data_IF_819078852410
#
_entry.id   IF_819078852410
#
_cell.length_a   1.000
_cell.length_b   1.000
_cell.length_c   1.000
_cell.angle_alpha   90.00
_cell.angle_beta   90.00
_cell.angle_gamma   90.00
#
_symmetry.space_group_name_H-M   'P 1'
#
loop_
_entity.id
_entity.type
_entity.pdbx_description
1 polymer ?
#
# COMPACT_ATOMS: atom_id res chain seq x y z
N UNK A 1 -14.17 24.94 3.48
CA UNK A 1 -12.79 25.76 2.78
C UNK A 1 -13.00 27.00 3.24
N UNK A 2 -11.85 27.69 2.67
CA UNK A 2 -11.83 29.35 3.25
C UNK A 2 -12.64 30.65 2.53
N UNK A 3 -12.97 30.43 1.31
CA UNK A 3 -14.32 31.00 0.76
C UNK A 3 -15.44 30.41 1.24
N UNK A 4 -16.04 31.21 2.28
CA UNK A 4 -17.80 30.57 2.55
C UNK A 4 -17.78 30.25 3.56
N UNK A 5 -16.69 29.42 4.46
CA UNK A 5 -16.34 29.30 5.53
C UNK A 5 -16.68 30.23 6.64
N UNK A 6 -17.92 30.85 7.24
CA UNK A 6 -18.33 31.72 7.77
C UNK A 6 -19.77 32.39 7.59
N UNK A 7 -20.93 31.91 6.73
CA UNK A 7 -21.80 32.44 6.70
C UNK A 7 -22.96 32.51 7.75
N UNK A 8 -22.39 32.07 8.77
CA UNK A 8 -23.15 32.30 10.18
C UNK A 8 -23.01 33.39 10.35
N UNK A 9 -24.73 34.52 10.99
CA UNK A 9 -23.92 35.81 11.58
C UNK A 9 -23.38 36.07 12.28
N UNK A 10 -21.92 36.81 12.38
CA UNK A 10 -21.07 37.25 13.02
C UNK A 10 -19.71 36.76 13.10
N UNK A 11 -19.40 35.48 11.84
CA UNK A 11 -18.40 35.40 12.01
C UNK A 11 -17.58 35.48 10.87
N UNK A 12 -16.67 35.97 11.33
CA UNK A 12 -15.66 36.55 10.26
C UNK A 12 -15.23 35.70 9.23
N UNK A 13 -15.55 36.05 7.97
CA UNK A 13 -15.51 35.32 6.14
C UNK A 13 -13.65 35.76 6.25
N UNK A 14 -13.12 34.34 6.41
CA UNK A 14 -11.78 34.29 6.14
C UNK A 14 -11.24 34.81 4.54
N UNK A 15 -11.84 34.45 3.57
CA UNK A 15 -11.96 35.16 2.39
C UNK A 15 -11.91 36.92 2.58
N UNK A 16 -12.89 37.38 3.20
CA UNK A 16 -12.60 38.98 3.17
C UNK A 16 -11.13 38.99 4.07
N UNK A 17 -10.50 38.83 5.00
CA UNK A 17 -9.61 38.94 5.57
C UNK A 17 -8.39 38.64 4.13
N UNK A 18 -8.47 37.59 3.55
CA UNK A 18 -7.63 37.51 2.48
C UNK A 18 -7.57 38.90 1.46
N UNK A 19 -8.47 39.16 0.89
CA UNK A 19 -9.06 40.55 -0.38
C UNK A 19 -7.75 41.48 -0.31
N UNK A 20 -7.89 42.08 1.25
CA UNK A 20 -6.93 43.29 1.20
C UNK A 20 -4.92 42.38 0.95
N UNK A 21 -4.76 41.92 1.59
CA UNK A 21 -3.58 41.39 1.40
C UNK A 21 -2.95 40.90 -0.02
N UNK A 22 -3.88 40.13 -0.81
CA UNK A 22 -4.27 39.93 -2.30
C UNK A 22 -4.10 41.20 -3.07
N UNK A 23 -4.85 42.29 -3.00
CA UNK A 23 -5.24 43.91 -3.38
C UNK A 23 -3.54 44.52 -3.47
N UNK A 24 -3.00 44.10 -2.04
CA UNK A 24 -1.47 44.65 -2.12
C UNK A 24 -0.77 44.04 -2.64
N UNK A 25 -0.64 42.68 -3.32
CA UNK A 25 0.85 42.04 -3.48
C UNK A 25 1.58 41.38 -2.26
N UNK A 26 0.91 41.48 -1.38
CA UNK A 26 1.55 41.11 -0.34
C UNK A 26 1.33 39.37 0.20
N UNK A 27 0.53 38.75 -0.60
CA UNK A 27 0.07 37.61 -0.38
C UNK A 27 -0.02 37.06 -1.96
N UNK A 28 1.19 35.89 -2.21
CA UNK A 28 0.61 35.13 -3.52
C UNK A 28 0.20 33.79 -2.39
N UNK A 29 -1.39 33.30 -3.54
CA UNK A 29 -2.20 32.42 -3.56
C UNK A 29 -2.50 31.29 -4.56
N UNK A 30 -2.24 29.98 -4.28
CA UNK A 30 -2.69 28.89 -5.45
C UNK A 30 -4.17 28.59 -4.27
N UNK A 31 -5.20 28.27 -4.89
CA UNK A 31 -6.38 27.54 -4.51
C UNK A 31 -6.91 26.57 -5.21
N UNK A 32 -6.98 25.58 -5.06
CA UNK A 32 -7.90 24.45 -5.45
C UNK A 32 -9.73 24.45 -5.11
N UNK A 33 -10.22 24.10 -5.81
CA UNK A 33 -11.77 23.87 -6.26
C UNK A 33 -12.41 23.17 -6.74
N UNK A 34 -13.71 22.88 -6.60
CA UNK A 34 -14.55 22.28 -8.12
C UNK A 34 -15.17 23.95 -8.81
N UNK A 35 -15.59 23.30 -10.11
CA UNK A 35 -16.28 24.08 -10.87
C UNK A 35 -17.41 24.50 -10.03
N UNK A 36 -18.25 24.01 -9.69
CA UNK A 36 -19.49 24.22 -9.26
C UNK A 36 -19.42 25.36 -7.94
N UNK A 37 -18.42 24.92 -7.19
CA UNK A 37 -17.73 25.81 -5.87
C UNK A 37 -17.17 27.37 -6.34
N UNK A 38 -16.22 27.22 -7.44
CA UNK A 38 -16.04 28.35 -8.55
C UNK A 38 -16.95 29.31 -8.40
N UNK A 39 -17.51 28.91 -9.30
CA UNK A 39 -19.31 29.45 -10.14
C UNK A 39 -19.84 30.12 -8.77
N UNK A 40 -19.80 29.50 -8.12
CA UNK A 40 -20.85 30.10 -6.53
C UNK A 40 -20.00 30.83 -5.86
N UNK A 41 -18.82 30.75 -5.44
CA UNK A 41 -18.05 31.45 -4.59
C UNK A 41 -17.19 32.59 -5.23
N UNK A 42 -16.17 32.05 -6.78
CA UNK A 42 -15.26 33.15 -6.57
C UNK A 42 -15.89 33.75 -7.53
N UNK A 43 -16.45 33.21 -9.07
CA UNK A 43 -16.83 33.95 -10.16
C UNK A 43 -17.62 35.37 -9.75
N UNK A 44 -19.02 35.05 -8.56
CA UNK A 44 -20.00 35.92 -8.10
C UNK A 44 -19.04 37.12 -7.14
N UNK A 45 -18.02 36.67 -6.87
CA UNK A 45 -17.21 38.16 -5.90
C UNK A 45 -16.38 38.63 -6.62
N UNK A 46 -16.63 39.83 -7.83
CA UNK A 46 -15.40 40.44 -7.96
C UNK A 46 -14.39 40.99 -8.35
N UNK A 47 -14.07 40.79 -6.20
CA UNK A 47 -13.02 41.44 -5.57
C UNK A 47 -11.89 39.58 -5.97
N UNK A 48 -12.67 38.76 -5.78
CA UNK A 48 -12.08 37.40 -6.28
C UNK A 48 -11.11 37.34 -7.18
N UNK A 49 -12.60 37.37 -8.21
CA UNK A 49 -12.49 36.76 -9.59
C UNK A 49 -11.26 37.69 -10.37
N UNK A 50 -11.02 39.10 -10.06
CA UNK A 50 -10.09 39.81 -10.98
C UNK A 50 -8.67 39.82 -10.07
N UNK A 51 -8.23 38.92 -9.13
CA UNK A 51 -7.12 38.22 -8.54
C UNK A 51 -6.56 36.75 -8.71
N UNK A 52 -7.44 36.04 -9.23
CA UNK A 52 -7.55 34.81 -9.34
C UNK A 52 -7.52 34.44 -10.95
N UNK A 53 -6.01 34.08 -11.37
CA UNK A 53 -6.14 33.40 -12.90
C UNK A 53 -6.77 31.77 -12.75
N UNK A 54 -8.06 31.53 -13.43
CA UNK A 54 -8.34 30.16 -13.56
C UNK A 54 -7.52 29.16 -14.51
N UNK A 55 -7.32 28.19 -13.38
CA UNK A 55 -6.62 27.15 -14.15
C UNK A 55 -7.69 26.08 -14.35
N UNK A 56 -7.78 25.51 -15.72
CA UNK A 56 -9.13 24.30 -15.70
C UNK A 56 -7.76 23.16 -15.31
N UNK A 57 -8.21 22.08 -14.60
CA UNK A 57 -7.20 20.73 -14.54
C UNK A 57 -8.43 19.58 -14.86
N UNK A 58 -8.38 19.18 -16.08
CA UNK A 58 -8.97 18.24 -16.79
C UNK A 58 -8.83 16.59 -16.22
N UNK A 59 -9.52 15.42 -16.61
CA UNK A 59 -9.29 14.44 -16.30
C UNK A 59 -8.30 13.90 -17.02
N UNK A 60 -7.12 13.49 -16.56
CA UNK A 60 -5.91 12.88 -17.32
C UNK A 60 -6.87 11.89 -18.80
N UNK A 61 -5.88 11.30 -19.68
CA UNK A 61 -6.17 10.46 -20.59
C UNK A 61 -5.76 9.10 -20.13
N UNK A 62 -5.92 8.09 -20.49
CA UNK A 62 -5.26 6.78 -19.94
C UNK A 62 -4.21 6.52 -19.57
N UNK A 63 -3.24 7.34 -20.76
CA UNK A 63 -1.63 6.88 -20.75
C UNK A 63 -1.30 7.69 -20.00
N UNK A 64 -1.30 8.85 -19.83
CA UNK A 64 -0.94 9.98 -18.72
C UNK A 64 -2.15 9.08 -17.51
N UNK A 65 -2.56 8.96 -16.96
CA UNK A 65 -3.15 8.23 -15.85
C UNK A 65 -2.27 6.77 -15.57
N UNK A 66 -1.47 5.84 -16.43
CA UNK A 66 -0.66 4.76 -16.29
C UNK A 66 0.55 5.26 -16.07
N UNK A 67 1.12 6.57 -16.45
CA UNK A 67 2.30 7.33 -16.03
C UNK A 67 2.21 7.74 -15.14
N UNK A 68 1.49 8.48 -14.59
CA UNK A 68 1.07 8.95 -13.13
C UNK A 68 1.38 7.70 -12.06
N UNK A 69 0.52 6.66 -12.10
CA UNK A 69 0.89 5.52 -11.90
C UNK A 69 1.75 4.79 -11.42
N UNK A 70 2.63 4.73 -12.72
CA UNK A 70 3.88 4.63 -12.77
C UNK A 70 4.70 5.36 -11.80
N UNK A 71 4.55 7.07 -11.84
CA UNK A 71 5.26 7.47 -10.97
C UNK A 71 5.28 7.44 -9.48
N UNK A 72 4.10 7.26 -8.93
CA UNK A 72 3.45 6.80 -7.64
C UNK A 72 4.09 5.23 -7.02
N UNK A 73 4.34 4.76 -7.81
CA UNK A 73 4.02 2.79 -7.93
C UNK A 73 5.36 2.88 -6.62
N UNK A 74 6.92 3.24 -6.67
CA UNK A 74 7.71 2.89 -5.42
C UNK A 74 7.55 3.13 -4.08
N UNK A 75 6.06 4.80 -4.03
CA UNK A 75 5.44 5.28 -2.91
C UNK A 75 4.69 4.08 -1.84
N UNK A 76 3.60 3.37 -3.56
CA UNK A 76 3.13 2.61 -2.29
C UNK A 76 3.85 1.12 -2.12
N UNK A 77 4.46 0.40 -3.00
CA UNK A 77 5.25 -0.59 -2.68
C UNK A 77 5.99 -0.33 -1.27
N UNK A 78 6.58 0.75 -0.95
CA UNK A 78 7.41 1.31 0.43
C UNK A 78 6.13 1.23 1.13
N UNK A 79 5.00 1.81 0.94
CA UNK A 79 4.23 1.95 1.74
C UNK A 79 3.33 0.55 3.13
N UNK A 80 2.65 -0.04 1.76
CA UNK A 80 2.45 -1.50 1.95
C UNK A 80 3.64 -2.62 2.21
N UNK A 81 4.59 -2.73 1.58
CA UNK A 81 5.78 -3.50 1.48
C UNK A 81 5.24 -4.44 1.02
N UNK A 82 4.73 -4.27 -0.60
CA UNK A 82 4.48 -5.01 -1.91
C UNK A 82 4.90 -4.86 -2.78
N UNK A 83 4.93 -5.53 -4.04
CA UNK A 83 5.50 -5.15 -5.46
C UNK A 83 3.88 -4.87 -5.87
N UNK A 84 4.68 -4.16 -6.79
CA UNK A 84 3.32 -3.50 -7.52
C UNK A 84 3.79 -3.84 -9.04
N UNK A 85 3.54 -4.95 -9.85
CA UNK A 85 3.65 -5.36 -11.89
C UNK A 85 2.98 -3.89 -12.59
N UNK A 86 3.78 -3.79 -12.90
CA UNK A 86 3.53 -2.91 -14.34
C UNK A 86 1.97 -3.18 -15.24
N UNK A 87 1.91 -4.35 -15.32
CA UNK A 87 0.55 -5.01 -15.66
C UNK A 87 -0.55 -4.86 -14.90
N UNK A 88 -0.47 -4.82 -13.29
CA UNK A 88 -1.38 -4.13 -12.79
C UNK A 88 -1.60 -3.16 -12.51
N UNK A 89 -0.98 -2.04 -12.92
CA UNK A 89 -1.15 -0.95 -13.24
C UNK A 89 -1.84 -0.16 -14.58
N UNK A 90 -1.82 -1.00 -15.42
CA UNK A 90 -2.70 -0.86 -16.88
C UNK A 90 -3.80 -1.28 -16.80
N UNK A 91 -3.78 -2.59 -15.95
CA UNK A 91 -5.25 -3.10 -15.51
C UNK A 91 -5.81 -2.30 -14.72
N UNK A 92 -5.48 -1.49 -13.43
CA UNK A 92 -6.17 -0.69 -12.76
C UNK A 92 -6.77 0.59 -13.61
N UNK A 93 -5.96 1.02 -14.16
CA UNK A 93 -6.36 2.11 -15.19
C UNK A 93 -7.38 1.96 -16.31
N UNK A 94 -7.07 1.13 -16.58
CA UNK A 94 -8.13 -0.02 -17.77
C UNK A 94 -9.92 -0.38 -17.19
N UNK A 95 -9.43 -1.28 -16.03
CA UNK A 95 -10.43 -1.85 -15.78
C UNK A 95 -11.34 -0.50 -15.02
N UNK A 96 -10.84 0.31 -14.28
CA UNK A 96 -11.58 1.37 -13.50
C UNK A 96 -12.26 2.63 -14.38
N UNK A 97 -11.28 2.76 -15.77
CA UNK A 97 -12.28 3.26 -16.41
C UNK A 97 -13.12 2.92 -17.07
N UNK A 98 -13.49 1.88 -17.36
CA UNK A 98 -14.13 0.98 -18.20
C UNK A 98 -15.60 0.48 -16.92
N UNK A 99 -15.12 0.45 -15.71
CA UNK A 99 -16.23 -0.56 -14.95
C UNK A 99 -16.72 0.86 -14.15
N UNK A 100 -15.77 2.08 -13.46
CA UNK A 100 -15.96 3.19 -12.39
C UNK A 100 -16.54 4.37 -13.04
N UNK A 101 -18.02 4.58 -13.31
CA UNK A 101 -18.60 5.69 -13.64
C UNK A 101 -18.61 6.67 -12.99
N UNK A 102 -18.70 6.50 -11.42
CA UNK A 102 -19.02 7.88 -10.52
C UNK A 102 -17.64 8.43 -9.97
N UNK A 103 -16.02 8.06 -10.13
CA UNK A 103 -15.03 8.87 -10.18
C UNK A 103 -14.24 9.12 -11.38
N UNK A 104 -13.68 10.21 -11.23
CA UNK A 104 -12.25 10.39 -12.04
C UNK A 104 -11.02 9.41 -12.03
N UNK A 105 -10.08 9.48 -13.42
CA UNK A 105 -8.66 9.32 -13.43
C UNK A 105 -7.87 10.46 -13.03
N UNK A 106 -6.94 10.45 -12.28
CA UNK A 106 -6.23 9.00 -11.57
C UNK A 106 -6.76 8.09 -10.82
N UNK A 107 -7.86 8.93 -9.70
CA UNK A 107 -8.07 8.90 -8.36
C UNK A 107 -8.85 7.77 -8.14
N UNK A 108 -9.15 6.96 -9.17
CA UNK A 108 -10.30 5.60 -9.14
C UNK A 108 -9.12 4.88 -9.46
N UNK A 109 -7.72 4.53 -10.32
CA UNK A 109 -7.22 3.57 -10.51
C UNK A 109 -6.05 3.94 -9.25
N UNK A 110 -5.93 4.43 -8.53
CA UNK A 110 -5.24 5.15 -7.47
C UNK A 110 -5.84 4.01 -6.54
N UNK A 111 -7.05 4.22 -5.91
CA UNK A 111 -8.01 3.36 -5.42
C UNK A 111 -7.73 2.04 -4.95
N UNK A 112 -7.90 1.44 -6.20
CA UNK A 112 -7.51 -0.13 -6.86
C UNK A 112 -6.36 -0.62 -6.70
N UNK A 113 -5.37 0.25 -6.67
CA UNK A 113 -4.17 -0.24 -6.37
C UNK A 113 -3.78 -0.24 -5.15
N UNK A 114 -4.27 1.11 -4.09
CA UNK A 114 -4.37 1.05 -2.94
C UNK A 114 -4.92 -0.17 -2.35
N UNK A 115 -5.97 -0.79 -2.64
CA UNK A 115 -6.94 -1.64 -2.17
C UNK A 115 -6.04 -3.26 -1.93
N UNK A 116 -6.08 -3.29 -3.70
CA UNK A 116 -5.13 -4.24 -3.79
C UNK A 116 -3.64 -4.68 -3.14
N UNK A 117 -3.26 -3.54 -3.04
CA UNK A 117 -1.98 -3.63 -1.85
C UNK A 117 -2.21 -3.94 -0.24
N UNK A 118 -3.14 -3.37 -0.40
CA UNK A 118 -3.76 -3.74 1.05
C UNK A 118 -4.25 -5.10 1.39
N UNK A 119 -4.86 -5.41 0.54
CA UNK A 119 -5.14 -7.10 -0.19
C UNK A 119 -4.07 -7.86 0.37
N UNK A 120 -3.15 -7.93 -0.83
CA UNK A 120 -1.55 -8.90 -0.77
C UNK A 120 -1.08 -8.58 0.85
N UNK A 121 -1.03 -7.28 1.54
CA UNK A 121 -0.42 -7.17 2.94
C UNK A 121 -0.99 -8.06 3.73
N UNK A 122 -2.28 -8.20 3.74
CA UNK A 122 -3.09 -8.65 5.06
C UNK A 122 -2.90 -10.09 4.27
N UNK A 123 -2.50 -10.91 2.94
CA UNK A 123 -2.70 -12.33 2.85
C UNK A 123 -1.02 -12.23 3.03
N UNK A 124 -0.03 -11.13 2.76
CA UNK A 124 1.47 -11.85 3.70
C UNK A 124 1.36 -12.05 5.48
N UNK A 125 0.05 -11.10 6.04
CA UNK A 125 0.55 -11.38 7.58
C UNK A 125 -0.13 -12.19 8.17
N UNK A 126 -1.08 -13.07 7.41
CA UNK A 126 -2.24 -14.34 7.89
C UNK A 126 -1.29 -15.81 7.10
N UNK A 127 -1.70 -16.41 7.92
CA UNK A 127 -1.35 -17.94 7.88
C UNK A 127 -1.39 -18.24 6.77
N UNK A 128 -1.15 -18.83 5.15
CA UNK A 128 -1.18 -19.41 4.40
C UNK A 128 -2.66 -20.48 4.41
N UNK A 129 -3.44 -20.44 3.89
CA UNK A 129 -4.59 -21.59 3.85
C UNK A 129 -4.26 -22.90 3.74
N UNK A 130 -3.50 -23.93 3.19
CA UNK A 130 -2.71 -24.79 2.99
C UNK A 130 -2.30 -24.98 5.05
N UNK A 131 -1.59 -24.02 5.36
CA UNK A 131 -0.71 -23.96 7.33
C UNK A 131 -2.11 -24.14 7.46
N UNK A 132 -3.03 -23.45 7.50
CA UNK A 132 -4.07 -23.42 8.35
C UNK A 132 -5.27 -24.37 8.57
N UNK A 133 -5.33 -25.07 7.40
CA UNK A 133 -5.94 -26.34 7.09
C UNK A 133 -5.25 -27.52 8.10
N UNK A 134 -3.95 -27.70 8.08
CA UNK A 134 -3.14 -28.46 8.50
C UNK A 134 -3.08 -28.51 10.06
N UNK A 135 -3.33 -26.89 10.83
CA UNK A 135 -3.32 -26.67 12.04
C UNK A 135 -4.38 -27.00 12.64
N UNK A 136 -5.88 -26.78 11.62
CA UNK A 136 -7.25 -27.49 11.73
C UNK A 136 -7.03 -29.23 11.99
N UNK A 137 -6.74 -29.25 11.47
CA UNK A 137 -6.60 -30.93 11.22
C UNK A 137 -5.77 -31.37 12.56
N UNK A 138 -4.62 -31.25 12.55
CA UNK A 138 -3.86 -31.43 14.29
C UNK A 138 -4.88 -30.96 15.36
N UNK A 139 -5.28 -29.81 15.50
CA UNK A 139 -6.12 -29.38 16.41
C UNK A 139 -7.52 -31.08 16.86
N UNK A 140 -8.06 -30.76 15.78
CA UNK A 140 -8.99 -32.07 15.76
C UNK A 140 -8.77 -33.35 16.13
N UNK A 141 -7.59 -33.60 15.72
CA UNK A 141 -6.82 -35.25 16.19
C UNK A 141 -6.86 -34.98 17.52
N UNK A 142 -5.94 -34.07 17.92
CA UNK A 142 -5.70 -33.48 19.57
C UNK A 142 -6.75 -34.11 20.40
N UNK A 143 -7.92 -33.30 19.97
CA UNK A 143 -9.13 -33.45 20.37
C UNK A 143 -9.19 -34.89 20.57
N UNK A 144 -9.19 -35.29 19.65
CA UNK A 144 -9.80 -36.77 19.59
C UNK A 144 -9.28 -37.92 20.79
N UNK A 145 -7.71 -37.75 20.06
CA UNK A 145 -6.67 -38.02 20.95
C UNK A 145 -6.85 -37.62 22.43
N UNK A 146 -7.44 -37.24 23.08
CA UNK A 146 -7.24 -36.23 24.22
C UNK A 146 -8.98 -37.21 24.63
N UNK A 147 -9.65 -37.47 23.92
CA UNK A 147 -10.90 -38.24 24.18
C UNK A 147 -10.83 -40.01 24.19
N UNK A 148 -9.88 -40.12 23.42
CA UNK A 148 -9.58 -41.80 23.42
C UNK A 148 -8.29 -42.03 24.58
N UNK A 149 -8.11 -41.51 25.35
CA UNK A 149 -7.05 -41.64 26.17
C UNK A 149 -8.25 -41.60 27.57
N UNK A 150 -9.19 -41.24 27.41
CA UNK A 150 -10.34 -41.46 29.12
C UNK A 150 -10.80 -43.02 28.60
N UNK A 151 -10.96 -43.60 27.30
CA UNK A 151 -11.33 -44.86 27.05
C UNK A 151 -10.86 -45.60 27.82
N UNK A 152 -11.10 -46.85 28.16
CA UNK A 152 -10.62 -48.04 28.71
C UNK A 152 -10.63 -49.39 27.70
N UNK A 153 -11.43 -49.24 26.90
CA UNK A 153 -11.44 -50.57 25.74
C UNK A 153 -11.15 -51.07 25.01
N UNK A 154 -10.67 -51.91 24.64
CA UNK A 154 -9.28 -52.19 23.46
C UNK A 154 -9.42 -51.76 22.17
N UNK A 155 -11.19 -51.61 21.39
CA UNK A 155 -10.83 -50.94 20.15
C UNK A 155 -10.75 -49.21 20.01
N UNK A 156 -10.81 -48.71 21.45
CA UNK A 156 -10.26 -47.65 21.48
C UNK A 156 -9.02 -47.52 21.65
N UNK A 157 -8.40 -47.97 22.24
CA UNK A 157 -6.72 -48.28 21.94
C UNK A 157 -6.18 -48.89 21.29
N UNK A 158 -6.65 -49.37 20.07
CA UNK A 158 -5.98 -49.68 18.65
C UNK A 158 -6.41 -48.43 18.17
N UNK A 159 -7.42 -47.39 18.21
CA UNK A 159 -7.43 -46.22 17.25
C UNK A 159 -6.66 -45.46 18.04
N UNK A 160 -6.57 -45.32 19.22
CA UNK A 160 -5.43 -44.35 20.03
C UNK A 160 -3.98 -44.58 19.30
N UNK A 161 -3.50 -45.72 19.00
CA UNK A 161 -2.20 -46.18 18.75
C UNK A 161 -2.12 -45.67 17.31
N UNK A 162 -3.00 -45.94 15.94
CA UNK A 162 -3.13 -45.55 14.57
C UNK A 162 -3.55 -43.65 15.06
N UNK A 163 -4.36 -43.47 15.74
CA UNK A 163 -4.31 -41.96 15.56
C UNK A 163 -2.88 -40.87 16.22
N UNK A 164 -2.45 -41.31 16.96
CA UNK A 164 -0.94 -40.60 16.99
C UNK A 164 0.47 -41.04 16.32
N UNK A 165 0.08 -42.65 15.47
CA UNK A 165 1.17 -42.29 14.04
C UNK A 165 0.50 -41.24 13.10
N UNK A 166 -0.61 -40.95 13.11
CA UNK A 166 -0.97 -39.86 11.74
C UNK A 166 -0.87 -38.14 12.86
N UNK A 167 -0.80 -38.54 14.27
CA UNK A 167 -0.96 -37.25 14.32
C UNK A 167 0.49 -36.63 14.31
N UNK A 168 1.69 -37.87 14.47
CA UNK A 168 2.76 -37.19 14.82
C UNK A 168 3.32 -36.88 13.08
N UNK A 169 2.77 -37.64 12.20
CA UNK A 169 2.77 -37.11 10.76
C UNK A 169 2.77 -35.65 10.07
N UNK A 170 1.30 -35.56 10.86
CA UNK A 170 0.93 -34.06 10.43
C UNK A 170 1.78 -33.23 11.31
N UNK A 171 2.01 -33.47 12.49
CA UNK A 171 2.66 -32.47 13.13
C UNK A 171 4.15 -32.38 12.69
N UNK A 172 4.56 -33.29 12.05
CA UNK A 172 6.02 -33.00 11.13
C UNK A 172 5.65 -32.34 9.85
N UNK A 173 4.66 -32.88 9.45
CA UNK A 173 4.50 -31.86 8.02
C UNK A 173 4.03 -30.61 8.32
N UNK A 174 3.21 -30.16 9.31
CA UNK A 174 3.05 -28.93 9.59
C UNK A 174 4.50 -28.25 10.31
N UNK A 175 5.00 -28.45 11.15
CA UNK A 175 6.28 -28.17 12.11
C UNK A 175 7.29 -27.79 10.74
N UNK A 176 7.07 -28.59 9.22
CA UNK A 176 8.87 -28.42 8.68
C UNK A 176 7.47 -27.12 7.50
N UNK A 177 6.20 -27.06 7.06
CA UNK A 177 5.77 -25.78 6.50
C UNK A 177 6.08 -24.87 7.08
N UNK A 178 5.62 -24.70 8.51
CA UNK A 178 5.57 -23.69 9.38
C UNK A 178 6.66 -22.94 9.03
N UNK A 179 8.24 -23.32 9.23
CA UNK A 179 9.27 -22.73 9.39
C UNK A 179 9.80 -22.50 7.73
N UNK A 180 8.99 -23.30 6.82
CA UNK A 180 9.17 -22.84 5.28
C UNK A 180 8.72 -21.32 5.19
N UNK A 181 7.53 -20.82 5.52
CA UNK A 181 6.53 -19.81 5.57
C UNK A 181 7.29 -18.81 6.68
N UNK A 182 7.88 -18.95 7.68
CA UNK A 182 8.63 -18.42 8.28
C UNK A 182 9.53 -17.83 7.89
N UNK A 183 10.31 -18.61 7.06
CA UNK A 183 11.55 -18.24 6.51
C UNK A 183 11.01 -17.25 5.33
N UNK A 184 10.18 -17.49 4.10
CA UNK A 184 10.12 -16.70 3.24
C UNK A 184 9.49 -15.28 3.47
N UNK A 185 8.66 -15.68 4.72
CA UNK A 185 8.08 -14.24 5.76
C UNK A 185 9.37 -13.35 5.87
N UNK A 186 9.90 -13.98 6.10
CA UNK A 186 11.54 -12.66 7.07
C UNK A 186 12.15 -12.48 5.89
N UNK A 187 12.32 -13.52 4.87
CA UNK A 187 12.91 -12.94 3.74
C UNK A 187 12.56 -11.57 2.91
N UNK A 188 11.00 -11.89 3.17
CA UNK A 188 10.40 -11.04 2.36
C UNK A 188 9.88 -9.67 3.29
N UNK A 189 10.08 -9.51 4.70
CA UNK A 189 10.17 -8.03 5.61
C UNK A 189 11.61 -7.62 5.44
N UNK A 190 12.63 -8.54 5.30
CA UNK A 190 13.69 -8.09 5.20
C UNK A 190 14.41 -7.03 3.67
N UNK A 191 13.42 -7.38 2.85
CA UNK A 191 13.49 -6.79 1.66
C UNK A 191 13.16 -5.10 1.73
N UNK A 192 11.55 -5.35 2.48
CA UNK A 192 10.92 -3.98 2.82
C UNK A 192 11.91 -3.40 3.62
N UNK A 193 12.57 -3.81 4.90
CA UNK A 193 13.05 -2.67 5.54
C UNK A 193 14.29 -1.78 4.81
N UNK A 194 14.97 -3.04 3.59
CA UNK A 194 15.99 -1.98 2.54
C UNK A 194 15.37 -0.97 2.60
N UNK A 195 14.59 -1.04 1.61
CA UNK A 195 13.13 -0.41 1.02
C UNK A 195 12.99 1.07 1.29
N UNK A 196 12.27 0.28 2.66
CA UNK A 196 12.27 1.52 3.78
C UNK A 196 13.28 2.59 3.99
N UNK A 197 14.51 1.88 4.72
CA UNK A 197 15.64 2.86 4.80
C UNK A 197 16.30 3.95 3.63
N UNK A 198 16.10 3.13 2.03
CA UNK A 198 16.28 3.87 1.05
C UNK A 198 15.31 5.08 0.71
N UNK A 199 13.95 4.73 0.76
CA UNK A 199 13.36 5.85 1.21
C UNK A 199 13.56 6.80 2.15
N UNK A 200 13.83 6.77 3.63
CA UNK A 200 13.93 7.55 4.43
C UNK A 200 15.51 8.19 4.13
N UNK A 201 16.33 7.68 3.69
CA UNK A 201 17.73 8.30 3.04
C UNK A 201 17.07 9.35 1.87
N UNK A 202 16.41 9.07 0.89
CA UNK A 202 16.20 9.90 0.02
C UNK A 202 15.15 10.98 0.98
N UNK A 203 14.58 11.19 1.15
CA UNK A 203 13.90 12.16 2.25
C UNK A 203 14.81 12.41 3.04
N UNK A 204 15.93 12.35 3.32
CA UNK A 204 17.00 13.20 4.11
C UNK A 204 17.99 13.98 3.40
N UNK A 205 18.23 13.17 2.22
CA UNK A 205 18.62 13.72 0.94
C UNK A 205 18.14 15.45 0.63
N UNK A 206 16.66 14.88 0.14
CA UNK A 206 15.84 16.34 0.21
C UNK A 206 16.10 17.28 0.81
N UNK A 207 15.45 17.00 2.07
CA UNK A 207 15.62 17.81 3.30
C UNK A 207 17.04 18.87 3.10
N UNK A 208 18.04 17.93 3.50
CA UNK A 208 19.86 18.96 3.09
C UNK A 208 19.71 19.48 1.96
N UNK A 209 19.23 18.98 0.91
CA UNK A 209 19.42 20.21 -0.34
C UNK A 209 18.37 21.09 -0.17
N UNK A 210 16.97 21.42 0.32
CA UNK A 210 16.53 22.18 0.89
C UNK A 210 16.92 22.77 1.89
N UNK A 211 17.34 22.81 2.65
CA UNK A 211 18.50 23.21 3.82
C UNK A 211 19.93 24.02 3.37
N UNK A 212 20.30 23.63 1.98
CA UNK A 212 21.54 23.87 1.52
C UNK A 212 22.74 22.94 1.78
N UNK A 213 22.54 22.01 3.15
CA UNK A 213 23.71 21.50 3.10
C UNK A 213 24.00 20.40 2.29
N UNK A 214 24.64 20.85 1.31
CA UNK A 214 25.50 20.29 0.15
C UNK A 214 26.31 19.76 0.43
N UNK A 215 27.15 18.90 1.56
CA UNK A 215 27.86 17.97 2.26
C UNK A 215 27.48 16.64 2.57
N UNK A 216 26.06 17.08 3.44
CA UNK A 216 25.21 15.99 4.25
C UNK A 216 24.88 15.45 2.63
N UNK A 217 23.86 16.04 2.09
CA UNK A 217 23.49 15.34 0.83
C UNK A 217 24.28 14.75 -0.10
N UNK A 218 25.37 14.89 -0.50
CA UNK A 218 26.50 14.53 -1.24
C UNK A 218 26.83 12.98 -0.62
N UNK A 219 27.19 13.24 0.58
CA UNK A 219 27.28 12.02 1.84
C UNK A 219 26.44 10.86 1.61
N UNK A 220 24.99 11.04 1.80
CA UNK A 220 23.69 10.23 1.57
C UNK A 220 23.65 9.64 0.05
N UNK A 221 24.05 10.60 -0.69
CA UNK A 221 23.39 10.56 -2.52
C UNK A 221 24.36 9.41 -2.97
N UNK A 222 25.81 9.50 -2.99
CA UNK A 222 27.19 8.79 -3.12
C UNK A 222 27.81 8.26 -2.00
N UNK A 223 27.50 8.39 -0.92
CA UNK A 223 27.82 7.34 -0.03
C UNK A 223 27.17 5.79 0.15
N UNK A 224 26.00 6.49 1.45
CA UNK A 224 24.46 5.45 1.59
C UNK A 224 23.91 4.83 0.50
N UNK A 225 23.11 5.79 0.01
CA UNK A 225 22.20 5.53 -0.59
C UNK A 225 22.99 3.91 -2.01
N UNK A 226 23.73 4.01 -2.51
CA UNK A 226 24.25 3.12 -3.54
C UNK A 226 24.77 1.85 -2.28
N UNK A 227 25.30 2.35 -1.47
CA UNK A 227 25.30 0.34 -0.52
C UNK A 227 23.95 0.13 -0.31
N UNK A 228 22.79 0.86 0.36
CA UNK A 228 21.56 0.31 0.42
C UNK A 228 21.17 -0.17 -1.03
N UNK A 229 21.10 0.43 -1.94
CA UNK A 229 20.50 0.18 -3.38
C UNK A 229 21.43 -1.86 -3.63
N UNK A 230 22.73 -1.70 -3.56
CA UNK A 230 23.54 -2.96 -3.79
C UNK A 230 22.94 -3.98 -2.39
N UNK A 231 22.61 -3.64 -1.91
CA UNK A 231 22.25 -4.49 -0.61
C UNK A 231 20.48 -4.75 -0.78
N UNK A 232 19.95 -4.06 -1.07
CA UNK A 232 18.71 -4.65 -1.88
C UNK A 232 18.52 -5.07 -3.16
N UNK A 233 19.34 -5.32 -4.18
CA UNK A 233 19.51 -5.97 -5.20
C UNK A 233 20.00 -7.63 -4.84
N UNK A 234 20.68 -7.39 -4.07
CA UNK A 234 21.66 -8.74 -3.64
C UNK A 234 20.62 -9.71 -2.80
N UNK A 235 19.64 -9.02 -1.89
CA UNK A 235 18.26 -9.60 -1.28
C UNK A 235 17.33 -10.31 -2.14
N UNK A 236 16.88 -9.08 -2.78
CA UNK A 236 15.56 -8.97 -4.05
C UNK A 236 16.30 -10.87 -5.20
N UNK A 237 17.82 -10.55 -5.20
CA UNK A 237 17.49 -11.82 -5.99
C UNK A 237 18.35 -13.12 -5.28
N UNK A 238 18.25 -13.44 -4.00
CA UNK A 238 18.30 -14.30 -3.50
C UNK A 238 16.72 -14.72 -3.29
N UNK A 239 15.91 -13.99 -2.75
CA UNK A 239 14.42 -13.70 -2.81
C UNK A 239 13.56 -14.66 -4.24
N UNK A 240 14.16 -14.19 -5.50
CA UNK A 240 13.92 -14.85 -6.49
C UNK A 240 14.27 -16.36 -6.67
N UNK A 241 15.55 -16.49 -6.38
CA UNK A 241 16.28 -17.70 -6.48
C UNK A 241 15.23 -19.09 -5.67
N UNK A 242 14.73 -18.18 -4.21
CA UNK A 242 14.06 -19.28 -3.45
C UNK A 242 12.66 -18.87 -3.92
N UNK A 243 12.15 -19.41 -5.23
CA UNK A 243 10.62 -20.07 -5.65
C UNK A 243 10.14 -19.81 -4.41
N UNK A 244 9.21 -18.60 -4.09
CA UNK A 244 8.29 -18.49 -3.02
C UNK A 244 7.08 -19.02 -3.36
N UNK A 245 6.77 -20.41 -2.37
CA UNK A 245 5.52 -21.26 -2.83
C UNK A 245 4.89 -20.90 -1.62
N UNK A 246 4.89 -20.06 -0.80
CA UNK A 246 3.54 -19.98 0.29
C UNK A 246 3.58 -18.49 0.29
N UNK A 247 3.69 -17.95 -0.27
CA UNK A 247 4.18 -15.94 0.10
C UNK A 247 4.06 -15.46 -1.03
N UNK A 248 3.01 -15.01 -1.21
CA UNK A 248 2.65 -14.04 -2.48
C UNK A 248 2.85 -12.34 -2.13
N UNK A 249 3.73 -11.81 -2.66
CA UNK A 249 4.31 -10.35 -2.56
C UNK A 249 3.94 -9.41 -3.41
N UNK A 250 3.02 -9.83 -4.81
CA UNK A 250 2.85 -9.02 -5.78
C UNK A 250 1.59 -8.84 -6.24
N UNK A 251 1.24 -7.76 -6.44
CA UNK A 251 0.23 -7.03 -7.17
C UNK A 251 0.04 -7.25 -8.38
N UNK A 252 -0.53 -8.44 -8.80
CA UNK A 252 -0.72 -8.51 -10.33
C UNK A 252 -2.09 -7.71 -11.10
N UNK A 253 -2.42 -8.17 -12.39
CA UNK A 253 -3.71 -7.89 -12.63
C UNK A 253 -4.69 -8.48 -12.21
N UNK A 254 -4.61 -10.12 -11.76
CA UNK A 254 -5.46 -10.72 -11.56
C UNK A 254 -6.30 -10.13 -9.94
N UNK A 255 -5.40 -9.65 -9.32
CA UNK A 255 -5.67 -9.00 -7.75
C UNK A 255 -6.52 -7.90 -8.14
N UNK A 256 -6.20 -6.93 -9.17
CA UNK A 256 -6.79 -5.83 -9.35
C UNK A 256 -8.51 -5.91 -10.31
N UNK A 257 -8.51 -7.45 -10.94
CA UNK A 257 -9.38 -7.93 -11.55
C UNK A 257 -11.06 -8.49 -10.25
N UNK A 258 -9.97 -8.80 -8.90
CA UNK A 258 -11.12 -9.55 -8.41
C UNK A 258 -11.85 -8.22 -7.59
N UNK A 259 -11.24 -6.96 -7.28
CA UNK A 259 -11.53 -5.53 -6.68
C UNK A 259 -12.52 -5.33 -7.32
N UNK A 260 -12.33 -4.85 -9.02
CA UNK A 260 -13.72 -3.96 -9.43
C UNK A 260 -14.64 -4.79 -9.68
#
# INVERSE_FOLDING_TARGET
TIVGAGKTDGAMDAGNMLKPMLARGELHCIGATTLDEYRQYIEKDAALERRFQPVLVDEPTVEDAISILRGLKERYEVFHGVKITDSALVAAVTLSNRYISDRFLPDKAIDLVDEACALIKTELDSMPTELDELRRRVMQMEIEESALKKEEDRLSKERLEHLQEELAELKAQYASKKVQWENEKNSVEHVQKIREQIEQVNKEIQKAQREYDLNKAAELQYGRLPQLQKQLEEEEAKVKAKDLSLVHESVTDDEIAKIV
#
